data_IF_516096817089
#
_entry.id   IF_516096817089
#
_cell.length_a   1.000
_cell.length_b   1.000
_cell.length_c   1.000
_cell.angle_alpha   90.00
_cell.angle_beta   90.00
_cell.angle_gamma   90.00
#
_symmetry.space_group_name_H-M   'P 1'
#
loop_
_entity.id
_entity.type
_entity.pdbx_description
1 polymer ?
#
# COMPACT_ATOMS: atom_id res chain seq x y z
N UNK A 1 22.98 -17.13 -20.85
CA UNK A 1 22.75 -16.20 -20.01
C UNK A 1 21.28 -15.40 -21.48
N UNK A 2 19.88 -15.61 -20.77
CA UNK A 2 19.47 -15.15 -21.42
C UNK A 2 19.66 -13.41 -21.21
N UNK A 3 19.11 -12.31 -22.33
CA UNK A 3 18.98 -10.99 -22.03
C UNK A 3 17.87 -10.39 -21.08
N UNK A 4 18.26 -10.04 -19.93
CA UNK A 4 17.86 -9.65 -19.09
C UNK A 4 16.52 -8.87 -19.80
N UNK A 5 14.94 -9.13 -20.12
CA UNK A 5 14.20 -8.45 -20.92
C UNK A 5 13.67 -7.06 -20.20
N UNK A 6 14.17 -6.12 -20.66
CA UNK A 6 13.72 -4.60 -19.85
C UNK A 6 12.63 -4.70 -19.93
N UNK A 7 11.97 -4.27 -18.40
CA UNK A 7 10.94 -4.00 -18.35
C UNK A 7 10.13 -2.55 -18.70
N UNK A 8 9.37 -2.56 -19.65
CA UNK A 8 8.73 -1.64 -20.87
C UNK A 8 8.24 -0.69 -19.35
N UNK A 9 8.43 0.60 -19.83
CA UNK A 9 7.84 1.31 -18.77
C UNK A 9 6.21 1.73 -18.73
N UNK A 10 5.82 1.53 -17.32
CA UNK A 10 4.32 1.69 -17.50
C UNK A 10 4.12 3.30 -17.50
N UNK A 11 2.78 3.52 -18.60
CA UNK A 11 2.61 5.03 -19.24
C UNK A 11 0.84 4.68 -19.16
N UNK A 12 0.58 5.35 -18.38
CA UNK A 12 -0.96 5.64 -18.32
C UNK A 12 -1.26 6.93 -19.14
N UNK A 13 -2.50 6.23 -19.90
CA UNK A 13 -2.98 7.04 -21.14
C UNK A 13 -4.68 7.54 -20.70
N UNK A 14 -4.87 8.96 -20.88
CA UNK A 14 -6.13 9.43 -20.61
C UNK A 14 -6.55 9.73 -21.49
N UNK A 15 -7.26 9.12 -21.97
CA UNK A 15 -8.29 10.32 -23.62
C UNK A 15 -9.38 10.84 -23.34
N UNK A 16 -9.90 11.75 -23.27
CA UNK A 16 -11.22 12.40 -23.72
C UNK A 16 -11.78 12.00 -24.96
N UNK A 17 -12.95 11.08 -24.80
CA UNK A 17 -13.47 10.38 -25.70
C UNK A 17 -13.92 11.32 -27.07
N UNK A 18 -14.48 12.62 -26.38
CA UNK A 18 -15.30 13.78 -27.19
C UNK A 18 -14.70 14.72 -27.99
N UNK A 19 -13.13 15.02 -27.08
CA UNK A 19 -11.80 15.72 -27.74
C UNK A 19 -11.09 15.33 -28.61
N UNK A 20 -10.76 13.54 -28.49
CA UNK A 20 -9.40 13.02 -28.71
C UNK A 20 -8.30 13.29 -28.12
N UNK A 21 -8.44 14.32 -27.51
CA UNK A 21 -7.06 14.29 -26.39
C UNK A 21 -6.41 13.21 -25.44
N UNK A 22 -5.11 13.25 -25.41
CA UNK A 22 -4.73 11.65 -24.88
C UNK A 22 -3.60 12.70 -23.78
N UNK A 23 -3.76 12.70 -23.00
CA UNK A 23 -3.04 13.20 -21.64
C UNK A 23 -2.50 12.01 -21.44
N UNK A 24 -0.57 12.16 -21.26
CA UNK A 24 0.03 11.12 -21.27
C UNK A 24 0.93 10.56 -20.10
N UNK A 25 0.99 9.78 -19.00
CA UNK A 25 1.20 9.84 -17.64
C UNK A 25 2.24 8.74 -17.37
N UNK A 26 4.13 9.38 -17.24
CA UNK A 26 4.59 8.08 -16.99
C UNK A 26 4.61 7.63 -15.81
N UNK A 27 5.52 6.26 -15.73
CA UNK A 27 5.96 5.75 -14.42
C UNK A 27 4.94 5.48 -13.51
N UNK A 28 3.70 5.37 -14.38
CA UNK A 28 2.48 4.57 -13.40
C UNK A 28 2.40 3.35 -13.06
N UNK A 29 2.43 2.93 -11.77
CA UNK A 29 2.42 1.54 -11.02
C UNK A 29 0.98 0.85 -10.89
N UNK A 30 0.17 2.16 -10.67
CA UNK A 30 -1.31 1.95 -10.44
C UNK A 30 -1.89 2.73 -10.54
N UNK A 31 -3.67 2.67 -10.46
CA UNK A 31 -4.28 4.00 -10.67
C UNK A 31 -5.88 3.70 -10.23
N UNK A 32 -6.67 4.54 -9.92
CA UNK A 32 -8.18 4.11 -9.16
C UNK A 32 -9.09 5.26 -9.54
N UNK A 33 -10.04 5.51 -9.96
CA UNK A 33 -11.11 6.52 -10.31
C UNK A 33 -11.18 6.47 -8.68
N UNK A 34 -11.53 7.47 -8.50
CA UNK A 34 -12.98 7.97 -6.74
C UNK A 34 -14.56 7.07 -7.48
N UNK A 35 -15.15 7.38 -6.53
CA UNK A 35 -16.94 6.97 -6.67
C UNK A 35 -17.51 7.63 -7.57
N UNK A 36 -17.29 9.07 -7.86
CA UNK A 36 -18.13 9.46 -9.14
C UNK A 36 -17.18 9.92 -10.49
N UNK A 37 -16.13 9.53 -10.42
CA UNK A 37 -15.30 9.53 -11.06
C UNK A 37 -14.28 10.73 -11.83
N UNK A 38 -15.03 11.55 -10.86
CA UNK A 38 -13.70 13.06 -10.84
C UNK A 38 -12.62 13.24 -10.99
N UNK A 39 -12.21 12.13 -10.33
CA UNK A 39 -10.70 12.06 -9.93
C UNK A 39 -10.18 11.04 -10.06
N UNK A 40 -9.06 11.16 -10.52
CA UNK A 40 -8.35 9.51 -10.93
C UNK A 40 -7.09 9.66 -9.73
N UNK A 41 -6.68 8.74 -8.90
CA UNK A 41 -5.82 8.76 -8.36
C UNK A 41 -4.80 8.01 -8.82
N UNK A 42 -3.19 8.55 -9.00
CA UNK A 42 -2.40 7.24 -9.60
C UNK A 42 -1.43 7.45 -8.89
N UNK A 43 -0.52 6.72 -8.46
CA UNK A 43 0.95 5.90 -7.93
C UNK A 43 1.96 6.05 -9.16
N UNK A 44 2.66 6.60 -8.66
CA UNK A 44 4.06 7.17 -9.05
C UNK A 44 5.20 6.35 -8.76
N UNK A 45 5.97 5.48 -9.93
CA UNK A 45 7.14 4.53 -9.16
C UNK A 45 8.35 4.83 -10.04
N UNK A 46 9.33 5.28 -9.94
CA UNK A 46 10.68 5.59 -10.44
C UNK A 46 11.03 4.19 -11.11
N UNK A 47 11.63 4.21 -12.14
CA UNK A 47 12.48 3.06 -12.28
C UNK A 47 14.00 3.17 -11.48
N UNK A 48 14.93 2.42 -11.59
CA UNK A 48 15.62 1.90 -10.92
C UNK A 48 17.06 3.36 -10.97
N UNK A 49 16.69 3.40 -12.76
CA UNK A 49 18.03 4.26 -12.95
C UNK A 49 17.66 6.12 -13.15
N UNK A 50 16.30 5.87 -12.91
CA UNK A 50 15.55 7.37 -12.88
C UNK A 50 16.13 8.17 -11.35
N UNK A 51 16.37 9.08 -11.42
CA UNK A 51 16.93 9.83 -10.15
C UNK A 51 16.11 11.08 -10.07
N UNK A 52 15.68 11.54 -10.88
CA UNK A 52 14.50 12.69 -11.19
C UNK A 52 13.14 12.36 -10.66
N UNK A 53 12.70 11.29 -10.76
CA UNK A 53 11.36 11.03 -10.75
C UNK A 53 11.33 10.79 -9.29
N UNK A 54 10.23 10.89 -8.54
CA UNK A 54 9.72 10.75 -6.89
C UNK A 54 8.96 9.97 -7.11
N UNK A 55 8.78 8.76 -6.30
CA UNK A 55 8.26 8.13 -5.97
C UNK A 55 6.53 9.26 -5.54
N UNK A 56 5.42 9.07 -5.98
CA UNK A 56 4.29 9.65 -5.34
C UNK A 56 2.92 9.14 -5.54
N UNK A 57 1.78 9.90 -4.71
CA UNK A 57 0.50 9.37 -4.99
C UNK A 57 -0.26 10.61 -5.59
N UNK A 58 -0.75 10.41 -6.31
CA UNK A 58 -1.04 11.80 -6.97
C UNK A 58 -2.44 11.80 -7.55
N UNK A 59 -3.36 12.82 -7.67
CA UNK A 59 -4.37 12.99 -8.29
C UNK A 59 -4.74 13.44 -9.16
N UNK A 60 -5.06 13.16 -10.81
CA UNK A 60 -5.61 13.80 -12.04
C UNK A 60 -7.19 13.97 -12.01
N UNK A 61 -7.59 15.65 -12.31
CA UNK A 61 -8.83 15.65 -12.52
C UNK A 61 -8.70 15.68 -14.31
N UNK A 62 -9.64 14.73 -15.10
CA UNK A 62 -9.59 14.45 -16.32
C UNK A 62 -10.12 15.74 -16.95
N UNK A 63 -10.94 16.51 -16.66
CA UNK A 63 -12.26 17.37 -17.11
C UNK A 63 -11.56 18.63 -17.21
N UNK A 64 -10.57 18.97 -16.60
CA UNK A 64 -10.07 20.13 -16.44
C UNK A 64 -8.23 19.96 -16.51
N UNK A 65 -7.89 18.62 -16.50
CA UNK A 65 -6.52 18.70 -16.70
C UNK A 65 -5.59 19.16 -15.53
N UNK A 66 -5.92 19.41 -14.50
CA UNK A 66 -5.67 19.32 -13.45
C UNK A 66 -4.62 18.64 -12.55
N UNK A 67 -3.84 18.13 -12.22
CA UNK A 67 -2.94 17.55 -10.63
C UNK A 67 -2.78 17.91 -9.58
N UNK A 68 -3.30 17.48 -8.56
CA UNK A 68 -2.85 17.43 -7.28
C UNK A 68 -1.75 16.59 -7.04
N UNK A 69 -0.39 17.01 -6.60
CA UNK A 69 0.30 16.21 -5.41
C UNK A 69 -0.25 15.79 -3.79
N UNK A 70 -0.61 14.19 -3.95
CA UNK A 70 -1.31 14.07 -2.69
C UNK A 70 0.23 13.96 -1.61
N UNK A 71 1.22 12.92 -1.85
CA UNK A 71 1.82 12.73 -0.70
C UNK A 71 3.55 12.31 -1.75
N UNK A 72 4.36 13.12 -1.63
CA UNK A 72 5.80 12.07 -2.56
C UNK A 72 6.93 11.66 -1.35
N UNK A 73 7.14 10.93 -1.35
CA UNK A 73 8.60 9.86 -0.96
C UNK A 73 9.60 10.33 -1.92
N UNK A 74 10.29 9.74 -0.75
CA UNK A 74 11.98 10.02 -1.25
C UNK A 74 12.38 8.70 -1.96
N UNK A 75 13.70 8.20 -2.90
CA UNK A 75 13.42 7.27 -3.12
C UNK A 75 13.98 5.92 -2.04
N UNK A 76 12.91 4.96 -2.91
CA UNK A 76 12.41 3.63 -2.27
C UNK A 76 10.85 3.89 -1.52
N UNK A 77 10.58 4.74 -0.84
CA UNK A 77 9.35 4.82 -0.59
C UNK A 77 8.30 4.02 -1.62
N UNK A 78 7.25 3.58 -0.52
CA UNK A 78 6.38 2.71 -1.63
C UNK A 78 4.57 3.23 -1.42
N UNK A 79 3.96 3.45 -1.88
CA UNK A 79 2.73 3.45 -2.13
C UNK A 79 1.84 2.60 -2.75
N UNK A 80 0.66 2.45 -2.18
CA UNK A 80 -0.06 1.38 -2.46
C UNK A 80 -1.15 2.39 -3.50
N UNK A 81 -2.17 1.51 -4.41
CA UNK A 81 -3.73 2.05 -4.86
C UNK A 81 -4.34 2.50 -3.86
N UNK A 82 -5.26 3.85 -3.72
CA UNK A 82 -6.07 3.97 -2.58
C UNK A 82 -7.33 3.80 -2.69
N UNK A 83 -7.98 3.55 -1.35
CA UNK A 83 -9.43 3.75 -1.36
C UNK A 83 -10.06 4.55 -1.14
N UNK A 84 -11.34 4.77 -2.04
CA UNK A 84 -12.22 5.68 -2.23
C UNK A 84 -13.37 6.12 -1.27
N UNK A 85 -14.01 7.01 -0.12
CA UNK A 85 -15.27 6.56 0.52
C UNK A 85 -16.23 7.20 -0.43
N UNK A 86 -17.47 6.78 -0.16
CA UNK A 86 -18.69 7.98 -0.83
C UNK A 86 -18.54 9.46 -0.29
N UNK A 87 -18.09 9.74 0.37
CA UNK A 87 -18.02 10.92 1.05
C UNK A 87 -16.67 11.65 0.58
N UNK A 88 -15.97 11.48 -0.27
CA UNK A 88 -15.02 12.17 -1.03
C UNK A 88 -13.75 12.18 -0.41
N UNK A 89 -13.30 10.93 1.10
CA UNK A 89 -12.14 10.97 1.70
C UNK A 89 -11.77 9.90 0.57
N UNK A 90 -10.04 9.59 0.53
CA UNK A 90 -9.38 9.39 -0.19
C UNK A 90 -8.23 8.03 1.18
N UNK A 91 -8.20 7.05 1.23
CA UNK A 91 -7.19 6.44 2.33
C UNK A 91 -6.30 5.57 1.43
N UNK A 92 -5.10 5.52 1.86
CA UNK A 92 -4.24 4.44 1.16
C UNK A 92 -3.07 4.43 1.89
N UNK A 93 -2.23 3.22 1.67
CA UNK A 93 -0.56 3.15 2.72
C UNK A 93 0.11 3.50 2.24
N UNK A 94 1.27 4.27 2.79
CA UNK A 94 2.19 5.16 2.18
C UNK A 94 3.59 4.18 3.44
N UNK A 95 4.46 3.70 2.70
CA UNK A 95 5.62 3.51 2.93
C UNK A 95 6.98 4.89 2.41
N UNK A 96 6.94 5.66 3.14
CA UNK A 96 8.15 6.58 3.23
C UNK A 96 9.14 6.74 3.68
N UNK A 97 9.81 5.46 4.23
CA UNK A 97 10.77 4.94 5.05
C UNK A 97 11.92 4.93 4.02
N UNK A 98 12.91 5.55 4.10
CA UNK A 98 14.21 5.68 3.26
C UNK A 98 14.86 3.99 2.54
N UNK A 99 15.04 4.08 1.46
CA UNK A 99 15.32 2.65 0.18
C UNK A 99 16.56 1.82 1.55
N UNK A 100 17.01 2.34 2.45
CA UNK A 100 17.95 1.74 3.38
C UNK A 100 17.62 1.48 5.04
N UNK A 101 16.33 1.75 5.02
CA UNK A 101 15.82 1.71 6.39
C UNK A 101 15.48 -0.10 6.38
N UNK A 102 16.09 -0.22 7.13
CA UNK A 102 16.36 -1.98 7.75
C UNK A 102 15.17 -2.61 8.02
N UNK A 103 14.00 -1.69 8.86
CA UNK A 103 12.65 -1.88 9.38
C UNK A 103 11.80 -0.76 8.02
N UNK A 104 10.82 -0.89 7.00
CA UNK A 104 10.14 -0.50 6.97
C UNK A 104 8.26 -0.40 7.33
N UNK A 105 8.02 0.74 7.79
CA UNK A 105 7.36 0.91 8.40
C UNK A 105 6.15 1.29 7.29
N UNK A 106 5.04 0.57 7.23
CA UNK A 106 3.95 1.15 6.71
C UNK A 106 2.47 1.75 7.63
N UNK A 107 2.40 3.26 7.10
CA UNK A 107 1.54 3.84 7.63
C UNK A 107 0.75 4.34 6.67
N UNK A 108 -0.75 4.33 7.37
CA UNK A 108 -2.26 4.91 6.18
C UNK A 108 -2.35 6.05 6.77
N UNK A 109 -3.11 6.73 5.43
CA UNK A 109 -3.14 8.11 5.77
C UNK A 109 -4.89 8.02 5.20
N UNK A 110 -5.04 9.59 5.45
CA UNK A 110 -6.57 9.72 4.91
C UNK A 110 -6.12 10.77 4.67
N UNK A 111 -6.86 11.45 3.22
CA UNK A 111 -6.76 12.47 2.30
C UNK A 111 -8.09 13.22 1.74
N UNK A 112 -8.50 14.59 2.27
CA UNK A 112 -9.90 15.09 1.77
C UNK A 112 -9.52 15.79 0.37
N UNK A 113 -10.70 15.11 -0.55
CA UNK A 113 -10.13 15.69 -1.69
C UNK A 113 -10.63 17.24 -1.83
N UNK A 114 -11.22 17.77 -1.28
CA UNK A 114 -12.46 18.88 -1.14
C UNK A 114 -10.95 20.16 -0.83
N UNK A 115 -10.69 19.62 0.51
CA UNK A 115 -10.11 20.76 1.56
C UNK A 115 -8.51 20.25 0.86
N UNK A 116 -8.17 19.06 1.05
CA UNK A 116 -6.84 19.17 0.65
C UNK A 116 -6.09 18.61 1.47
N UNK A 117 -6.63 18.72 2.97
CA UNK A 117 -5.96 18.11 4.33
C UNK A 117 -5.60 16.70 4.00
N UNK A 118 -4.41 16.40 4.58
CA UNK A 118 -3.94 15.06 4.51
C UNK A 118 -3.44 14.97 6.04
N UNK A 119 -3.98 13.12 6.35
CA UNK A 119 -4.05 13.29 8.03
C UNK A 119 -3.06 11.74 8.28
N UNK A 120 -2.24 11.94 8.86
CA UNK A 120 -1.59 10.19 9.18
C UNK A 120 -3.13 9.57 10.31
N UNK A 121 -3.84 8.38 9.80
CA UNK A 121 -4.37 7.62 10.04
C UNK A 121 -3.99 6.66 10.94
N UNK A 122 -3.08 5.67 10.65
CA UNK A 122 -2.93 4.72 11.54
C UNK A 122 -1.49 4.53 11.08
N UNK A 123 -0.62 3.76 12.16
CA UNK A 123 0.62 3.42 11.89
C UNK A 123 1.06 2.36 13.16
N UNK A 124 2.33 2.09 13.28
CA UNK A 124 2.65 1.04 14.03
C UNK A 124 2.74 1.57 15.23
N UNK A 125 2.48 2.57 15.79
CA UNK A 125 2.83 3.35 17.27
C UNK A 125 1.21 3.83 17.64
N UNK A 126 0.26 3.58 17.13
CA UNK A 126 -1.21 3.69 17.25
C UNK A 126 -1.25 3.81 18.85
N UNK A 127 -2.42 4.29 19.49
CA UNK A 127 -2.62 3.65 21.22
C UNK A 127 -4.04 2.27 20.85
N UNK A 128 -3.80 1.55 21.66
CA UNK A 128 -4.15 0.17 21.33
C UNK A 128 -4.16 -0.71 20.47
N UNK A 129 -2.80 -0.76 19.58
CA UNK A 129 -2.46 -1.89 18.93
C UNK A 129 -1.29 -2.72 20.09
N UNK A 130 -1.68 -3.78 19.58
CA UNK A 130 -1.03 -5.05 20.49
C UNK A 130 0.15 -4.69 20.35
N UNK A 131 0.89 -5.20 21.66
CA UNK A 131 2.56 -4.98 21.26
C UNK A 131 3.37 -6.05 20.42
N UNK A 132 4.03 -5.59 19.50
CA UNK A 132 4.27 -6.45 18.25
C UNK A 132 3.65 -6.78 17.43
N UNK A 133 2.84 -5.92 17.18
CA UNK A 133 1.80 -6.07 15.95
C UNK A 133 2.21 -4.59 15.17
N UNK A 134 1.92 -5.12 13.77
CA UNK A 134 1.92 -3.56 13.13
C UNK A 134 0.44 -3.43 12.12
N UNK A 135 0.99 -2.43 11.70
CA UNK A 135 -0.16 -2.33 10.46
C UNK A 135 0.37 -3.15 9.02
N UNK A 136 -0.37 -3.90 8.29
CA UNK A 136 -0.44 -4.68 7.62
C UNK A 136 -0.71 -4.26 6.26
N UNK A 137 0.20 -4.35 5.33
CA UNK A 137 -0.06 -3.38 3.80
C UNK A 137 -0.83 -4.66 3.22
N UNK A 138 -0.67 -6.18 3.45
CA UNK A 138 -1.38 -7.21 2.61
C UNK A 138 -2.95 -6.87 2.44
N UNK A 139 -3.47 -6.47 3.72
CA UNK A 139 -5.15 -6.12 3.80
C UNK A 139 -5.48 -5.09 2.74
N UNK A 140 -6.71 -4.92 2.36
CA UNK A 140 -7.21 -3.93 1.13
C UNK A 140 -7.86 -2.72 2.61
N UNK A 141 -7.55 -1.76 2.21
CA UNK A 141 -8.40 -0.77 2.66
C UNK A 141 -9.80 -0.69 2.33
N UNK A 142 -10.58 -0.34 3.22
CA UNK A 142 -12.29 -1.02 2.82
C UNK A 142 -12.92 0.80 4.00
N UNK A 143 -13.85 1.65 3.24
CA UNK A 143 -14.54 2.23 3.89
C UNK A 143 -15.68 1.61 4.41
N UNK A 144 -16.22 1.85 5.32
CA UNK A 144 -17.63 2.01 5.22
C UNK A 144 -18.65 2.43 4.67
N UNK A 145 -19.92 2.03 4.30
CA UNK A 145 -20.91 3.08 3.84
C UNK A 145 -21.04 4.23 3.42
N UNK A 146 -21.09 5.00 5.21
CA UNK A 146 -21.33 6.46 5.27
C UNK A 146 -20.25 6.97 5.38
N UNK A 147 -18.69 6.07 4.90
CA UNK A 147 -17.47 7.14 5.33
C UNK A 147 -16.64 7.23 6.63
N UNK A 148 -17.35 7.07 7.49
CA UNK A 148 -17.19 7.55 8.87
C UNK A 148 -16.14 6.36 9.48
N UNK A 149 -16.12 5.16 8.67
CA UNK A 149 -15.34 4.00 9.50
C UNK A 149 -14.14 4.12 8.66
N UNK A 150 -12.37 3.43 8.57
CA UNK A 150 -11.76 2.69 7.98
C UNK A 150 -11.15 1.44 8.03
N UNK A 151 -11.53 0.52 7.72
CA UNK A 151 -10.99 -1.18 7.82
C UNK A 151 -10.09 -1.26 7.65
N UNK A 152 -9.31 -1.49 7.71
CA UNK A 152 -7.61 -2.10 7.47
C UNK A 152 -7.01 -3.30 8.18
N UNK A 153 -6.10 -4.13 7.74
CA UNK A 153 -5.07 -5.09 8.17
C UNK A 153 -4.40 -5.12 9.30
N UNK A 154 -4.47 -5.81 10.60
CA UNK A 154 -3.20 -5.85 11.64
C UNK A 154 -2.68 -7.03 10.82
N UNK A 155 -1.37 -7.15 11.66
CA UNK A 155 -0.63 -8.14 11.83
C UNK A 155 0.84 -8.70 12.96
N UNK A 156 0.96 -9.38 13.70
CA UNK A 156 2.06 -9.66 13.95
C UNK A 156 3.17 -9.65 13.23
N UNK A 157 4.09 -8.76 14.18
CA UNK A 157 5.27 -8.52 13.30
C UNK A 157 6.22 -9.24 12.56
N UNK A 158 6.01 -9.10 11.48
CA UNK A 158 7.22 -10.72 11.14
C UNK A 158 8.63 -11.40 11.94
N UNK A 159 9.25 -12.20 11.72
CA UNK A 159 10.33 -12.45 11.98
C UNK A 159 11.52 -11.73 11.52
N UNK A 160 12.53 -11.28 11.72
CA UNK A 160 13.52 -10.67 11.21
C UNK A 160 14.64 -11.85 10.37
N UNK A 161 14.95 -11.50 9.43
CA UNK A 161 15.48 -12.53 8.54
C UNK A 161 16.97 -12.27 9.14
N UNK A 162 17.53 -13.62 9.81
CA UNK A 162 19.04 -13.44 10.13
C UNK A 162 19.71 -13.09 8.98
N UNK A 163 20.24 -11.93 9.00
CA UNK A 163 21.27 -11.89 7.60
C UNK A 163 23.18 -12.15 8.07
N UNK A 164 23.15 -12.71 8.88
CA UNK A 164 24.59 -13.10 9.39
C UNK A 164 25.17 -14.29 8.95
N UNK A 165 24.44 -15.25 8.05
CA UNK A 165 24.36 -16.49 7.34
C UNK A 165 24.32 -16.28 6.01
N UNK A 166 25.04 -16.80 5.20
CA UNK A 166 24.18 -16.75 3.58
C UNK A 166 23.09 -18.14 3.76
N UNK A 167 22.17 -17.69 2.57
CA UNK A 167 21.18 -18.29 2.60
C UNK A 167 21.39 -19.41 2.85
N UNK A 168 22.58 -20.16 2.00
CA UNK A 168 22.94 -21.75 2.05
C UNK A 168 23.28 -22.32 3.48
N UNK A 169 23.32 -21.68 4.30
CA UNK A 169 24.18 -21.66 5.30
C UNK A 169 22.84 -21.67 7.07
N UNK A 170 22.03 -21.47 6.38
CA UNK A 170 20.98 -21.20 7.56
C UNK A 170 20.34 -22.73 7.62
N UNK A 171 19.85 -22.96 8.79
CA UNK A 171 19.31 -24.40 9.04
C UNK A 171 18.23 -24.06 8.78
N UNK A 172 17.79 -25.41 7.73
CA UNK A 172 16.36 -25.95 7.54
C UNK A 172 16.03 -26.99 8.43
N UNK A 173 14.60 -26.95 8.41
CA UNK A 173 14.43 -27.80 9.78
C UNK A 173 12.92 -27.78 9.24
N UNK A 174 12.86 -29.16 8.67
CA UNK A 174 10.91 -29.33 8.84
C UNK A 174 10.65 -30.35 9.85
N UNK A 175 9.15 -30.21 10.65
CA UNK A 175 9.24 -31.14 12.02
C UNK A 175 7.48 -31.26 10.84
N UNK A 176 7.58 -32.77 11.33
CA UNK A 176 6.58 -33.83 10.98
C UNK A 176 6.26 -33.96 12.16
N UNK A 177 4.21 -33.38 12.60
CA UNK A 177 3.63 -33.88 13.48
C UNK A 177 2.75 -34.53 12.54
N UNK A 178 2.45 -36.03 13.32
CA UNK A 178 0.96 -36.53 13.43
C UNK A 178 -0.48 -36.06 14.14
N UNK A 179 0.12 -34.75 14.70
CA UNK A 179 -0.92 -33.63 15.49
C UNK A 179 -1.62 -32.48 14.50
N UNK A 180 -0.71 -32.44 13.32
CA UNK A 180 -0.76 -31.44 12.66
C UNK A 180 -2.32 -31.18 11.91
N UNK A 181 -3.33 -30.24 11.80
CA UNK A 181 -4.10 -30.20 10.95
C UNK A 181 -4.17 -30.41 9.35
N UNK A 182 -2.36 -30.00 8.99
CA UNK A 182 -2.24 -30.35 7.39
C UNK A 182 -0.60 -30.67 7.27
N UNK A 183 -0.48 -31.60 6.21
CA UNK A 183 0.08 -32.32 6.04
C UNK A 183 1.95 -31.02 5.82
N UNK A 184 3.04 -31.17 5.91
CA UNK A 184 4.33 -30.79 5.66
C UNK A 184 4.11 -29.93 3.93
N UNK A 185 3.83 -30.64 3.41
CA UNK A 185 3.69 -30.74 1.74
C UNK A 185 2.65 -29.46 1.46
N UNK A 186 1.43 -29.62 2.35
CA UNK A 186 0.43 -28.13 2.48
C UNK A 186 0.93 -26.99 2.57
N UNK A 187 1.87 -27.02 4.07
CA UNK A 187 1.92 -26.03 4.83
C UNK A 187 3.03 -25.26 3.74
N UNK A 188 4.13 -26.14 3.45
CA UNK A 188 5.04 -25.22 2.68
C UNK A 188 4.24 -24.67 1.49
N UNK A 189 3.27 -25.04 0.99
CA UNK A 189 2.44 -24.69 -0.45
C UNK A 189 1.86 -23.07 0.24
N UNK A 190 1.58 -23.09 0.74
CA UNK A 190 0.64 -22.33 2.31
C UNK A 190 1.30 -21.25 2.30
N UNK A 191 2.50 -21.39 2.90
CA UNK A 191 3.27 -20.81 3.69
C UNK A 191 3.48 -18.94 3.19
N UNK A 192 3.77 -18.91 1.60
CA UNK A 192 3.54 -17.67 1.39
C UNK A 192 1.76 -16.44 1.78
N UNK A 193 0.80 -17.70 1.69
CA UNK A 193 -0.04 -16.83 1.87
C UNK A 193 -0.17 -16.71 3.48
N UNK A 194 -0.26 -18.11 3.78
CA UNK A 194 -0.70 -17.29 5.45
C UNK A 194 0.31 -16.66 6.28
N UNK A 195 1.89 -16.41 5.85
CA UNK A 195 2.84 -15.13 6.22
C UNK A 195 2.08 -14.11 5.73
N UNK A 196 1.08 -13.98 4.93
CA UNK A 196 0.39 -12.55 4.57
C UNK A 196 -0.79 -12.30 5.33
N UNK A 197 -1.13 -13.30 6.36
CA UNK A 197 -2.40 -13.07 6.54
C UNK A 197 -2.62 -12.04 7.51
N UNK A 198 -4.32 -11.52 7.46
CA UNK A 198 -3.95 -10.20 8.34
C UNK A 198 -4.86 -9.97 9.14
N UNK A 199 -5.26 -9.50 10.32
CA UNK A 199 -6.66 -9.28 11.40
C UNK A 199 -7.34 -8.08 10.82
N UNK A 200 -8.66 -7.89 11.14
CA UNK A 200 -9.44 -6.83 10.34
C UNK A 200 -9.51 -5.98 11.46
N UNK A 201 -9.41 -4.43 11.68
CA UNK A 201 -9.28 -3.38 12.38
C UNK A 201 -9.57 -2.23 11.89
N UNK A 202 -10.37 -1.36 12.43
CA UNK A 202 -11.29 -0.35 12.53
C UNK A 202 -10.41 1.07 12.85
N UNK A 203 -10.55 2.45 12.29
CA UNK A 203 -10.47 3.71 13.13
C UNK A 203 -11.35 4.68 12.40
N UNK A 204 -12.32 5.70 13.34
CA UNK A 204 -13.12 6.26 12.62
C UNK A 204 -12.30 7.33 12.00
N UNK A 205 -13.11 7.75 10.62
CA UNK A 205 -11.99 8.71 9.63
C UNK A 205 -11.80 10.16 10.40
N UNK A 206 -12.93 10.57 11.08
CA UNK A 206 -12.84 11.67 12.66
C UNK A 206 -11.43 11.87 13.18
N UNK A 207 -10.59 10.89 13.50
CA UNK A 207 -9.48 10.19 13.92
C UNK A 207 -9.71 10.73 15.56
N UNK A 208 -10.91 11.01 16.15
CA UNK A 208 -10.90 11.22 17.72
C UNK A 208 -11.26 10.14 18.35
N UNK A 209 -11.84 8.92 17.77
CA UNK A 209 -11.50 7.68 18.77
C UNK A 209 -10.69 6.59 18.11
N UNK A 210 -10.46 5.82 19.84
CA UNK A 210 -9.20 4.95 19.44
C UNK A 210 -9.71 3.80 18.30
N UNK A 211 -8.74 3.25 18.12
CA UNK A 211 -8.01 1.73 17.03
C UNK A 211 -9.17 1.00 17.58
N UNK A 212 -9.69 -0.30 16.89
CA UNK A 212 -10.43 -0.89 17.33
C UNK A 212 -10.19 -2.50 16.54
N UNK A 213 -9.91 -3.30 17.42
CA UNK A 213 -9.22 -4.61 16.58
C UNK A 213 -10.66 -5.55 16.94
N UNK A 214 -10.86 -5.99 15.66
CA UNK A 214 -12.12 -6.90 15.64
C UNK A 214 -11.47 -8.81 15.62
#
# INVERSE_FOLDING_TARGET
KKPASKKATKQLLVMNVVTSKVDTIKNVASYKFNKDESWLAYVVEPEKKDSLTKAGLYLYNPMIGETKEVLQGEKGSKFKTPSFSEVGTMAFYANTDTAKAAKKNTNIYLYDIQSGNLQLAANNQMKGLQEGWIVAENAGLNFSKDGKRLFFGTAPKPLEKDTTLAEFEQPQLDIWSWNEDYLQTVQLYRKNRDMKQTYTAYINTSLTDPFVQL
#
